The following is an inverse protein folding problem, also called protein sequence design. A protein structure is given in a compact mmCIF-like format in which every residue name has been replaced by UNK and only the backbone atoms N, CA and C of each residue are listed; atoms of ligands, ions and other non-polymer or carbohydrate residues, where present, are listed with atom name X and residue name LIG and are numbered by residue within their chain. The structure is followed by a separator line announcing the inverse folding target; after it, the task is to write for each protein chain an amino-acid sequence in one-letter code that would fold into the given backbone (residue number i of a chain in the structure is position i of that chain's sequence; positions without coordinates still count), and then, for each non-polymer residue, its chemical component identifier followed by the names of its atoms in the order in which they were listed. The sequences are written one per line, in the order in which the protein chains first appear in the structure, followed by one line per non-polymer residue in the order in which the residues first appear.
data_IF_577894438713
#
_entry.id   IF_577894438713
#
_cell.length_a   1.000
_cell.length_b   1.000
_cell.length_c   1.000
_cell.angle_alpha   90.00
_cell.angle_beta   90.00
_cell.angle_gamma   90.00
#
_symmetry.space_group_name_H-M   'P 1'
#
loop_
_entity.id
_entity.type
_entity.pdbx_description
1 polymer ?
#
# COMPACT_ATOMS: atom_id res chain seq x y z
N UNK A 1 -5.11 2.48 -15.88
CA UNK A 1 -4.14 1.17 -16.35
C UNK A 1 -4.31 0.05 -15.48
N UNK A 2 -3.80 -1.33 -16.25
CA UNK A 2 -3.90 -2.09 -15.58
C UNK A 2 -2.47 -2.93 -15.07
N UNK A 3 -2.67 -3.38 -13.97
CA UNK A 3 -1.28 -4.13 -13.22
C UNK A 3 -1.58 -5.30 -13.05
N UNK A 4 -1.15 -6.62 -13.55
CA UNK A 4 -1.10 -8.09 -13.18
C UNK A 4 -0.26 -8.08 -12.02
N UNK A 5 -1.09 -8.57 -10.68
CA UNK A 5 -1.01 -9.38 -9.99
C UNK A 5 -0.83 -10.47 -9.57
N UNK A 6 -0.47 -11.57 -8.63
CA UNK A 6 -0.71 -12.80 -8.14
C UNK A 6 -2.23 -12.81 -7.41
N UNK A 7 -2.79 -13.31 -7.68
CA UNK A 7 -4.10 -13.23 -6.23
C UNK A 7 -3.96 -12.93 -4.79
N UNK A 8 -2.87 -13.83 -4.22
CA UNK A 8 -2.42 -13.76 -2.81
C UNK A 8 -2.13 -12.13 -2.59
N UNK A 9 -1.54 -11.83 -2.94
CA UNK A 9 -1.04 -10.02 -3.30
C UNK A 9 -2.34 -8.92 -3.59
N UNK A 10 -2.90 -9.53 -4.43
CA UNK A 10 -4.39 -8.54 -4.58
C UNK A 10 -5.16 -8.79 -3.27
N UNK A 11 -5.15 -9.96 -2.62
CA UNK A 11 -6.07 -10.37 -1.49
C UNK A 11 -5.71 -9.37 0.01
N UNK A 12 -4.44 -9.45 -0.67
CA UNK A 12 -3.29 -8.55 1.04
C UNK A 12 -3.78 -6.96 0.36
N UNK A 13 -3.24 -6.57 -0.52
CA UNK A 13 -4.03 -5.15 -1.04
C UNK A 13 -5.19 -4.58 -0.76
N UNK A 14 -6.31 -5.59 -1.22
CA UNK A 14 -7.74 -5.74 -0.68
C UNK A 14 -7.45 -5.09 0.99
N UNK A 15 -7.28 -6.17 1.70
CA UNK A 15 -7.15 -6.11 3.21
C UNK A 15 -5.99 -4.93 3.98
N UNK A 16 -5.52 -4.10 2.93
CA UNK A 16 -4.19 -3.49 3.17
C UNK A 16 -3.20 -4.15 4.12
N UNK A 17 -3.14 -4.91 4.01
CA UNK A 17 -2.19 -5.79 4.92
C UNK A 17 -0.62 -5.91 3.70
N UNK A 18 -1.06 -5.40 2.26
CA UNK A 18 0.38 -4.96 1.91
C UNK A 18 -0.02 -3.39 0.70
N UNK A 19 0.40 -2.85 1.96
CA UNK A 19 -0.47 -0.56 1.39
C UNK A 19 0.98 -0.37 0.27
N UNK A 20 1.94 -0.96 -0.39
CA UNK A 20 3.13 -0.72 -1.33
C UNK A 20 3.29 -2.03 -2.27
N UNK A 21 2.98 -1.28 -3.58
CA UNK A 21 3.57 -2.32 -4.91
C UNK A 21 4.97 -2.21 -5.47
N UNK A 22 5.51 -2.64 -5.50
CA UNK A 22 7.46 -2.72 -5.65
C UNK A 22 7.20 -3.26 -7.32
N UNK A 23 7.72 -2.31 -8.30
CA UNK A 23 8.27 -2.45 -9.64
C UNK A 23 9.00 -2.45 -10.06
N UNK A 24 9.67 -3.02 -11.35
CA UNK A 24 11.12 -2.26 -12.25
C UNK A 24 10.29 -0.94 -12.75
N UNK A 25 11.17 0.14 -12.71
CA UNK A 25 10.96 1.25 -13.57
C UNK A 25 10.53 1.53 -14.14
N UNK A 26 10.28 0.44 -15.35
CA UNK A 26 10.20 0.34 -16.68
C UNK A 26 9.49 1.64 -17.33
N UNK A 27 9.34 2.14 -18.24
CA UNK A 27 8.64 2.87 -18.60
C UNK A 27 7.08 3.09 -18.60
N UNK A 28 6.60 1.58 -18.55
CA UNK A 28 4.95 1.74 -18.03
C UNK A 28 4.61 1.76 -17.04
N UNK A 29 5.27 1.68 -15.94
CA UNK A 29 4.96 2.05 -14.29
C UNK A 29 5.69 3.42 -14.27
N UNK A 30 7.14 3.64 -14.67
CA UNK A 30 7.24 5.17 -14.58
C UNK A 30 6.46 6.38 -14.96
N UNK A 31 5.52 6.09 -15.69
CA UNK A 31 4.10 7.45 -15.91
C UNK A 31 3.35 7.20 -14.73
N UNK A 32 3.43 6.64 -13.53
CA UNK A 32 2.51 6.46 -13.04
C UNK A 32 2.96 7.74 -11.96
N UNK A 33 1.74 8.04 -11.04
CA UNK A 33 1.62 9.47 -10.20
C UNK A 33 0.42 9.24 -9.46
N UNK A 34 1.46 10.21 -8.16
CA UNK A 34 -0.18 10.37 -7.24
C UNK A 34 -0.90 10.98 -7.40
N UNK A 35 -2.47 10.64 -7.05
CA UNK A 35 -3.65 10.57 -7.06
C UNK A 35 -3.83 9.99 -8.26
N UNK A 36 -3.68 9.08 -9.10
CA UNK A 36 -3.64 8.36 -9.93
C UNK A 36 -5.10 7.02 -9.82
N UNK A 37 -5.96 6.24 -10.26
CA UNK A 37 -6.09 5.48 -9.97
C UNK A 37 -6.01 3.98 -11.22
N UNK A 38 -5.57 2.94 -10.42
CA UNK A 38 -4.74 1.53 -10.71
C UNK A 38 -5.82 1.09 -10.95
N UNK A 39 -5.39 -0.46 -11.90
CA UNK A 39 -6.26 -1.36 -11.32
C UNK A 39 -5.77 -2.75 -11.66
N UNK A 40 -5.17 -3.22 -10.37
CA UNK A 40 -4.70 -4.71 -10.42
C UNK A 40 -5.69 -5.48 -10.81
N UNK A 41 -5.24 -6.64 -11.32
CA UNK A 41 -5.86 -7.77 -11.78
C UNK A 41 -5.28 -9.15 -11.43
N UNK A 42 -6.04 -10.40 -11.45
CA UNK A 42 -5.37 -11.71 -11.43
C UNK A 42 -5.33 -12.02 -13.08
N UNK A 43 -4.45 -12.85 -13.16
CA UNK A 43 -4.57 -13.72 -14.61
C UNK A 43 -3.14 -14.71 -15.00
N UNK A 44 -3.51 -15.13 -15.81
CA UNK A 44 -2.55 -16.01 -16.61
C UNK A 44 -0.94 -15.56 -17.38
N UNK A 45 -0.17 -15.16 -17.34
CA UNK A 45 0.01 -14.57 -18.23
C UNK A 45 1.09 -15.44 -19.44
N UNK A 46 0.80 -16.34 -19.24
CA UNK A 46 1.04 -17.24 -20.12
C UNK A 46 -0.12 -18.27 -21.28
N UNK A 47 -0.49 -17.03 -21.82
CA UNK A 47 -1.39 -16.61 -22.66
C UNK A 47 -0.77 -16.09 -23.36
N UNK A 48 -0.22 -16.79 -24.90
CA UNK A 48 0.48 -16.46 -26.01
C UNK A 48 -0.36 -15.45 -26.70
N UNK A 49 0.30 -14.32 -27.55
CA UNK A 49 -0.32 -13.57 -27.93
C UNK A 49 -0.80 -14.07 -29.48
N UNK A 50 -1.88 -14.50 -29.30
CA UNK A 50 -3.06 -15.62 -29.71
C UNK A 50 -4.03 -14.18 -30.10
N UNK A 51 -4.10 -14.28 -31.22
CA UNK A 51 -5.58 -13.89 -32.45
C UNK A 51 -6.29 -12.13 -31.41
N UNK A 52 -5.43 -11.53 -30.65
CA UNK A 52 -5.54 -10.23 -30.57
C UNK A 52 -6.82 -9.68 -29.98
N UNK A 53 -7.94 -10.30 -28.99
CA UNK A 53 -8.62 -9.98 -27.73
C UNK A 53 -7.96 -9.88 -26.53
N UNK A 54 -7.55 -8.59 -26.35
CA UNK A 54 -6.92 -8.44 -25.07
C UNK A 54 -7.92 -8.75 -23.97
N UNK A 55 -8.89 -8.95 -24.23
CA UNK A 55 -10.30 -8.95 -23.21
C UNK A 55 -10.75 -10.54 -22.63
N UNK A 56 -9.84 -11.23 -23.44
CA UNK A 56 -10.25 -13.13 -22.36
C UNK A 56 -9.23 -13.18 -21.89
N UNK A 57 -8.07 -12.64 -21.57
CA UNK A 57 -6.80 -13.04 -20.88
C UNK A 57 -6.70 -12.42 -19.26
N UNK A 58 -7.88 -11.09 -18.90
CA UNK A 58 -7.93 -10.61 -17.52
C UNK A 58 -9.58 -11.27 -16.93
N UNK A 59 -9.01 -12.18 -15.57
CA UNK A 59 -10.14 -12.64 -15.07
C UNK A 59 -11.10 -11.27 -14.52
N UNK A 60 -11.58 -10.22 -15.37
CA UNK A 60 -12.90 -9.16 -14.74
C UNK A 60 -12.94 -9.76 -13.80
N UNK A 61 -13.83 -10.75 -13.29
CA UNK A 61 -13.82 -10.85 -11.96
C UNK A 61 -13.54 -11.21 -10.86
N UNK A 62 -11.79 -10.88 -10.49
CA UNK A 62 -11.06 -10.58 -9.78
C UNK A 62 -9.73 -9.52 -10.17
N UNK A 63 -10.81 -8.52 -9.89
CA UNK A 63 -9.75 -7.16 -9.68
C UNK A 63 -9.98 -6.58 -8.68
N UNK A 64 -9.36 -5.19 -8.55
CA UNK A 64 -9.22 -4.84 -7.55
C UNK A 64 -8.54 -3.04 -7.92
N UNK A 65 -9.70 -2.13 -8.11
CA UNK A 65 -9.51 -0.72 -8.26
C UNK A 65 -8.86 -0.07 -6.78
N UNK A 66 -7.51 0.92 -6.98
CA UNK A 66 -6.98 1.12 -6.19
C UNK A 66 -6.14 2.86 -6.25
N UNK A 67 -6.20 3.68 -5.63
CA UNK A 67 -5.71 5.20 -5.68
C UNK A 67 -3.99 4.97 -4.94
N UNK A 68 -3.44 5.57 -6.00
CA UNK A 68 -1.81 5.83 -5.75
C UNK A 68 -1.92 7.22 -4.84
N UNK A 69 -1.58 6.98 -3.74
CA UNK A 69 -1.20 8.05 -2.95
C UNK A 69 0.48 8.68 -2.68
N UNK A 70 1.54 8.21 -3.28
CA UNK A 70 2.79 8.34 -3.66
C UNK A 70 3.24 6.90 -4.65
N UNK A 71 3.93 8.08 -5.11
CA UNK A 71 5.25 7.61 -6.15
C UNK A 71 6.38 7.49 -5.62
N UNK A 72 7.72 6.88 -5.39
CA UNK A 72 9.17 7.11 -5.53
C UNK A 72 9.98 5.95 -6.28
N UNK A 73 11.08 6.41 -6.38
CA UNK A 73 11.89 5.85 -7.62
C UNK A 73 13.23 5.94 -6.85
N UNK A 74 13.98 4.47 -7.35
CA UNK A 74 15.13 4.15 -6.67
C UNK A 74 15.69 3.40 -7.67
N UNK A 75 17.47 3.80 -7.17
CA UNK A 75 18.56 3.21 -8.19
C UNK A 75 18.17 1.35 -8.05
N UNK A 76 17.57 0.65 -7.11
CA UNK A 76 17.71 -0.27 -7.03
C UNK A 76 16.49 -1.16 -6.48
N UNK A 77 16.04 -2.25 -6.12
CA UNK A 77 14.77 -2.98 -5.43
C UNK A 77 15.50 -3.01 -3.90
N UNK A 78 17.00 -3.27 -3.57
CA UNK A 78 17.21 -3.06 -2.44
C UNK A 78 17.25 -1.52 -1.63
N UNK A 79 17.13 -0.45 -2.34
CA UNK A 79 17.18 0.69 -1.89
C UNK A 79 15.54 0.78 -1.60
N UNK A 80 15.02 0.75 -2.40
CA UNK A 80 13.28 0.41 -2.29
C UNK A 80 13.01 -0.35 -0.94
N UNK A 81 13.41 -1.43 -0.83
CA UNK A 81 13.00 -2.12 -0.12
C UNK A 81 13.67 -2.07 1.58
N UNK A 82 14.48 -1.44 1.31
CA UNK A 82 15.25 -0.82 2.75
C UNK A 82 14.53 0.85 3.10
N UNK A 83 13.78 1.12 2.53
CA UNK A 83 13.34 2.79 2.60
C UNK A 83 12.04 2.59 2.90
N UNK A 84 11.12 0.71 3.14
CA UNK A 84 9.57 1.02 3.24
C UNK A 84 9.46 -0.18 3.97
N UNK A 85 10.95 -0.87 3.99
CA UNK A 85 10.92 -2.29 5.10
C UNK A 85 10.27 -3.52 3.79
N UNK A 86 10.62 -4.77 4.08
CA UNK A 86 10.14 -6.10 3.45
C UNK A 86 8.87 -6.36 3.39
N UNK A 87 8.56 -5.75 4.41
CA UNK A 87 6.88 -6.71 4.96
C UNK A 87 5.61 -5.60 4.38
N UNK A 88 6.48 -4.30 3.45
CA UNK A 88 5.43 -3.47 3.18
C UNK A 88 4.99 -4.30 1.60
N UNK A 89 5.82 -4.30 0.61
CA UNK A 89 5.83 -5.14 -0.33
C UNK A 89 5.75 -6.41 -0.02
N UNK A 90 6.30 -7.74 1.17
CA UNK A 90 6.36 -9.01 1.23
C UNK A 90 5.37 -9.65 2.43
N UNK A 91 4.91 -9.12 2.86
CA UNK A 91 4.12 -9.32 4.48
C UNK A 91 3.79 -10.78 5.33
N UNK A 92 4.24 -11.89 4.20
CA UNK A 92 4.53 -12.86 4.76
C UNK A 92 6.19 -13.68 4.94
N UNK A 93 7.09 -12.36 4.05
CA UNK A 93 8.20 -13.16 3.93
C UNK A 93 9.04 -13.27 5.33
N UNK A 94 9.54 -14.18 5.51
CA UNK A 94 10.35 -14.33 6.89
C UNK A 94 11.65 -14.46 6.17
N UNK A 95 12.25 -13.85 5.30
CA UNK A 95 13.55 -13.55 4.80
C UNK A 95 14.71 -12.75 5.12
N UNK A 96 15.59 -12.90 4.75
CA UNK A 96 16.45 -11.56 4.86
C UNK A 96 15.85 -10.49 3.75
N UNK A 97 16.88 -9.40 3.89
CA UNK A 97 16.57 -8.07 3.06
C UNK A 97 17.09 -8.81 1.57
N UNK A 98 18.10 -9.23 1.69
CA UNK A 98 18.90 -9.59 0.44
C UNK A 98 18.19 -11.04 -0.48
N UNK A 99 17.62 -12.11 0.66
CA UNK A 99 16.60 -12.88 -0.20
C UNK A 99 15.19 -12.40 -0.68
N UNK A 100 14.65 -11.20 0.18
CA UNK A 100 13.80 -10.33 -0.61
C UNK A 100 14.03 -9.94 -2.04
N UNK A 101 15.20 -9.25 -2.38
CA UNK A 101 15.72 -8.28 -3.35
C UNK A 101 15.89 -9.64 -4.26
N UNK A 102 16.35 -10.86 -4.06
CA UNK A 102 16.26 -12.44 -5.17
C UNK A 102 15.20 -12.36 -5.37
N UNK A 103 14.23 -12.78 -4.26
CA UNK A 103 12.33 -12.87 -5.09
C UNK A 103 12.32 -12.02 -6.04
N UNK A 104 12.37 -10.44 -6.24
CA UNK A 104 12.59 -9.56 -7.38
C UNK A 104 13.32 -9.78 -8.42
N UNK A 105 14.35 -10.04 -7.88
CA UNK A 105 15.42 -10.59 -9.27
C UNK A 105 14.76 -11.78 -10.29
N UNK A 106 14.58 -12.75 -9.53
CA UNK A 106 13.37 -14.24 -9.88
C UNK A 106 12.66 -13.39 -11.38
N UNK A 107 12.09 -12.82 -11.07
CA UNK A 107 10.87 -12.02 -11.99
C UNK A 107 11.48 -12.47 -13.37
N UNK A 108 11.00 -12.54 -14.81
CA UNK A 108 11.02 -12.18 -15.88
C UNK A 108 12.11 -11.14 -16.39
N UNK A 109 13.21 -10.85 -16.72
CA UNK A 109 13.97 -9.28 -16.92
C UNK A 109 14.05 -8.44 -15.83
N UNK A 110 13.67 -8.83 -14.65
CA UNK A 110 13.98 -7.61 -14.02
C UNK A 110 14.94 -7.74 -13.20
N UNK A 111 16.27 -8.65 -13.26
CA UNK A 111 17.49 -8.47 -13.03
C UNK A 111 18.62 -7.16 -13.68
N UNK A 112 18.24 -7.44 -15.09
CA UNK A 112 19.02 -6.62 -15.97
C UNK A 112 18.00 -5.62 -15.86
N UNK A 113 17.36 -5.43 -16.61
CA UNK A 113 16.19 -4.26 -16.54
C UNK A 113 15.89 -3.29 -15.19
N UNK A 114 16.75 -3.88 -14.06
CA UNK A 114 16.50 -3.37 -12.51
C UNK A 114 18.25 -2.18 -12.90
N UNK A 115 19.00 -2.59 -13.49
CA UNK A 115 20.20 -1.89 -13.93
C UNK A 115 19.93 -0.71 -14.64
N UNK A 116 19.20 -0.59 -16.05
CA UNK A 116 18.78 0.26 -16.90
C UNK A 116 17.38 0.81 -16.11
N UNK A 117 16.64 0.95 -15.49
CA UNK A 117 15.46 1.67 -15.27
C UNK A 117 15.37 1.33 -13.59
N UNK A 118 15.88 0.91 -12.57
CA UNK A 118 15.66 0.77 -11.21
C UNK A 118 14.64 0.28 -11.10
N UNK A 119 13.71 0.41 -9.83
CA UNK A 119 13.00 0.24 -8.83
C UNK A 119 11.71 1.53 -8.72
N UNK A 120 10.76 1.26 -8.51
CA UNK A 120 9.77 1.93 -8.02
C UNK A 120 8.04 1.72 -6.96
N UNK A 121 8.49 2.05 -5.97
CA UNK A 121 7.43 1.64 -4.68
C UNK A 121 6.10 2.57 -5.34
N UNK A 122 5.01 2.25 -5.10
CA UNK A 122 3.98 2.73 -5.48
C UNK A 122 2.63 2.34 -4.80
N UNK A 123 2.17 3.91 -3.32
CA UNK A 123 1.64 3.60 -2.11
C UNK A 123 0.58 3.28 -2.46
N UNK A 124 -0.39 2.70 -2.04
CA UNK A 124 -1.87 2.45 -2.62
C UNK A 124 -2.47 3.22 -1.17
N UNK A 125 -3.38 4.07 -1.06
CA UNK A 125 -4.96 4.02 -0.27
C UNK A 125 -5.19 2.97 0.20
N UNK A 126 -5.06 2.85 1.53
CA UNK A 126 -5.56 1.77 2.04
C UNK A 126 -7.08 1.57 2.74
N UNK A 127 -7.38 0.63 2.38
CA UNK A 127 -8.80 0.73 3.15
C UNK A 127 -9.26 1.48 3.90
N UNK A 128 -10.25 2.53 4.19
CA UNK A 128 -10.76 3.12 5.06
C UNK A 128 -11.20 2.24 6.15
N UNK A 129 -10.13 2.43 7.66
CA UNK A 129 -10.28 1.40 8.45
C UNK A 129 -11.10 2.50 9.45
N UNK A 130 -12.98 2.73 9.09
CA UNK A 130 -13.44 3.20 9.70
C UNK A 130 -13.60 2.63 11.47
N UNK A 131 -12.34 3.11 11.99
CA UNK A 131 -12.22 3.18 13.72
C UNK A 131 -13.06 1.98 14.29
N UNK A 132 -12.99 0.97 14.15
CA UNK A 132 -13.52 -0.58 15.26
C UNK A 132 -12.84 0.22 16.41
N UNK A 133 -13.81 1.38 17.38
CA UNK A 133 -13.76 1.75 18.49
C UNK A 133 -14.24 0.98 19.14
N UNK A 134 -13.14 -0.30 19.78
CA UNK A 134 -13.59 -1.21 20.68
C UNK A 134 -12.78 -0.66 21.76
N UNK A 135 -13.88 0.23 22.56
CA UNK A 135 -13.99 0.29 23.72
C UNK A 135 -13.64 -0.88 25.00
N UNK A 136 -12.66 -1.05 25.18
CA UNK A 136 -12.37 -1.74 26.17
C UNK A 136 -10.86 -0.96 26.81
N UNK A 137 -11.63 0.64 27.28
CA UNK A 137 -11.41 1.58 27.77
C UNK A 137 -12.63 1.25 29.43
N UNK A 138 -12.72 0.06 30.14
CA UNK A 138 -13.20 0.53 31.57
C UNK A 138 -13.64 1.48 31.88
N UNK A 139 -14.67 1.83 33.22
CA UNK A 139 -14.93 3.00 34.14
C UNK A 139 -14.98 4.28 33.47
N UNK A 140 -16.48 4.89 33.72
CA UNK A 140 -17.04 6.03 33.91
C UNK A 140 -16.36 7.55 33.71
N UNK A 141 -17.47 8.28 33.02
CA UNK A 141 -18.21 8.97 34.08
C UNK A 141 -18.74 9.93 32.74
N UNK A 142 -20.03 10.05 32.71
CA UNK A 142 -20.42 11.34 32.87
C UNK A 142 -20.83 12.56 31.56
N UNK A 143 -21.39 12.90 30.75
CA UNK A 143 -21.98 14.11 30.65
C UNK A 143 -21.18 15.05 29.37
N UNK A 144 -21.72 15.36 28.15
CA UNK A 144 -21.70 17.14 28.32
C UNK A 144 -21.94 18.26 29.34
N UNK A 145 -21.01 19.45 28.82
CA UNK A 145 -21.25 20.68 28.78
C UNK A 145 -20.52 21.48 28.50
N UNK A 146 -20.81 22.34 27.46
CA UNK A 146 -20.53 22.97 26.41
C UNK A 146 -19.55 24.49 27.33
N UNK A 147 -18.58 24.97 26.68
CA UNK A 147 -17.70 25.55 27.42
C UNK A 147 -18.05 27.11 27.13
N UNK A 148 -18.26 28.06 28.11
CA UNK A 148 -18.32 29.53 27.75
C UNK A 148 -17.66 30.18 29.22
N UNK A 149 -17.21 31.50 28.61
CA UNK A 149 -16.13 32.46 29.41
C UNK A 149 -15.62 32.52 30.80
N UNK A 150 -14.89 33.13 31.57
CA UNK A 150 -14.38 33.80 32.31
C UNK A 150 -15.14 35.22 32.71
N UNK A 151 -15.52 35.46 34.29
CA UNK A 151 -15.42 36.72 34.91
C UNK A 151 -15.14 36.67 35.88
N UNK A 152 -14.47 37.20 36.82
CA UNK A 152 -13.67 37.49 38.50
C UNK A 152 -14.59 37.67 39.33
N UNK A 153 -14.02 37.66 40.30
CA UNK A 153 -14.20 37.90 41.85
C UNK A 153 -14.74 37.02 42.76
N UNK A 154 -14.17 36.55 44.10
CA UNK A 154 -13.12 37.50 44.53
C UNK A 154 -13.49 36.35 46.24
N UNK A 155 -12.23 36.70 47.09
CA UNK A 155 -11.69 36.47 48.75
C UNK A 155 -12.13 35.03 49.08
N UNK A 156 -11.22 34.25 49.50
CA UNK A 156 -10.53 34.46 50.51
C UNK A 156 -11.76 33.59 51.65
N UNK A 157 -11.38 32.89 52.46
CA UNK A 157 -10.91 32.76 53.61
C UNK A 157 -9.92 31.41 54.04
N UNK A 158 -9.67 31.17 55.34
CA UNK A 158 -8.74 30.75 55.37
C UNK A 158 -9.43 29.58 56.68
N UNK A 159 -8.56 28.28 56.83
CA UNK A 159 -8.94 27.12 58.04
C UNK A 159 -10.05 27.48 59.09
N UNK A 160 -10.66 26.25 59.22
CA UNK A 160 -9.64 24.88 60.08
C UNK A 160 -10.18 23.35 59.49
#
# INVERSE_FOLDING_TARGET
MLIHIRTVYLNMIRDGSKPVEGRMNEPKYAAIIAGQKITFYDGDDSAEEGDGNADSKINLGNTLEAEVVEVRRFKSFKEMLQAYGVEAFLPDFNGSLNEAVEVYRGFKGYREGEEEFGACAIKLKGPEIAHLDLRLCGSLSRTAVVAAPMHSLVKANYNQ
#
